data_IF_695294355703
#
_entry.id   IF_695294355703
#
_cell.length_a   1.000
_cell.length_b   1.000
_cell.length_c   1.000
_cell.angle_alpha   90.00
_cell.angle_beta   90.00
_cell.angle_gamma   90.00
#
_symmetry.space_group_name_H-M   'P 1'
#
loop_
_entity.id
_entity.type
_entity.pdbx_description
1 polymer ?
#
# COMPACT_ATOMS: atom_id res chain seq x y z
N UNK A 1 -4.11 -7.01 1.03
CA UNK A 1 -3.65 -7.11 -0.60
C UNK A 1 -3.26 -5.30 -0.45
N UNK A 2 -2.17 -4.91 -1.40
CA UNK A 2 -2.09 -3.25 -1.24
C UNK A 2 -2.31 -2.65 -2.42
N UNK A 3 -3.84 -1.98 -2.24
CA UNK A 3 -3.81 -1.47 -3.69
C UNK A 3 -3.12 0.04 -3.43
N UNK A 4 -3.27 -0.30 -5.01
CA UNK A 4 -2.71 0.20 -5.83
C UNK A 4 -3.80 1.98 -6.89
N UNK A 5 -3.38 3.09 -6.70
CA UNK A 5 -4.59 3.54 -7.65
C UNK A 5 -4.23 3.43 -9.02
N UNK A 6 -5.39 3.97 -9.50
CA UNK A 6 -4.94 4.60 -11.22
C UNK A 6 -4.57 6.04 -10.61
N UNK A 7 -3.89 6.68 -12.07
CA UNK A 7 -3.78 8.07 -12.00
C UNK A 7 -5.42 8.91 -12.30
N UNK A 8 -5.54 9.75 -11.30
CA UNK A 8 -6.76 10.44 -11.70
C UNK A 8 -6.92 10.89 -12.51
N UNK A 9 -5.84 11.15 -13.75
CA UNK A 9 -5.83 12.06 -14.88
C UNK A 9 -6.23 11.55 -15.87
N UNK A 10 -5.13 10.24 -15.85
CA UNK A 10 -4.94 9.80 -17.27
C UNK A 10 -5.39 8.40 -16.75
N UNK A 11 -6.01 7.56 -15.79
CA UNK A 11 -6.22 6.40 -15.75
C UNK A 11 -5.11 5.09 -15.52
N UNK A 12 -3.75 5.56 -15.84
CA UNK A 12 -2.42 4.14 -15.95
C UNK A 12 -2.71 3.71 -14.70
N UNK A 13 -2.25 2.79 -14.06
CA UNK A 13 -1.34 2.16 -12.89
C UNK A 13 -0.21 3.67 -12.84
N UNK A 14 -0.23 3.59 -11.93
CA UNK A 14 0.62 4.36 -11.07
C UNK A 14 2.07 3.76 -10.23
N UNK A 15 3.19 4.51 -10.07
CA UNK A 15 4.01 3.91 -8.90
C UNK A 15 3.99 4.26 -7.47
N UNK A 16 4.26 3.31 -6.31
CA UNK A 16 4.39 4.40 -5.08
C UNK A 16 5.82 4.45 -5.01
N UNK A 17 5.77 5.73 -4.84
CA UNK A 17 6.90 6.93 -5.37
C UNK A 17 7.77 6.68 -3.77
N UNK A 18 6.57 7.06 -2.36
CA UNK A 18 7.15 7.36 -0.83
C UNK A 18 5.98 6.63 -0.20
N UNK A 19 6.33 6.23 1.40
CA UNK A 19 5.55 5.72 2.20
C UNK A 19 6.27 6.95 3.23
N UNK A 20 5.48 7.71 3.89
CA UNK A 20 6.00 8.23 5.14
C UNK A 20 5.24 8.30 6.43
N UNK A 21 5.93 7.78 7.15
CA UNK A 21 5.05 7.12 8.32
C UNK A 21 4.45 8.64 9.00
N UNK A 22 3.10 8.43 9.65
CA UNK A 22 2.70 9.61 10.44
C UNK A 22 2.63 9.12 12.04
N UNK A 23 3.19 10.14 13.08
CA UNK A 23 2.94 9.72 14.22
C UNK A 23 1.60 9.43 15.26
N UNK A 24 0.40 9.31 13.97
CA UNK A 24 -1.18 9.42 14.50
C UNK A 24 -1.62 8.33 13.89
N UNK A 25 -1.12 7.04 13.75
CA UNK A 25 -1.31 6.10 13.42
C UNK A 25 -2.05 5.49 11.97
N UNK A 26 -1.23 5.96 11.27
CA UNK A 26 -1.24 6.31 9.47
C UNK A 26 -0.51 6.37 9.07
N UNK A 27 -0.16 5.87 7.67
CA UNK A 27 1.20 6.42 6.72
C UNK A 27 0.46 7.38 5.72
N UNK A 28 1.14 7.88 5.03
CA UNK A 28 0.77 8.86 4.13
C UNK A 28 1.69 8.18 2.72
N UNK A 29 0.85 7.55 1.69
CA UNK A 29 1.18 7.01 0.36
C UNK A 29 1.54 7.77 -1.03
N UNK A 30 2.18 8.17 -1.26
CA UNK A 30 2.53 8.90 -2.50
C UNK A 30 2.84 8.09 -3.51
N UNK A 31 1.99 8.82 -4.58
CA UNK A 31 2.09 7.62 -5.92
C UNK A 31 2.52 8.38 -7.35
N UNK A 32 3.22 8.35 -8.43
CA UNK A 32 3.54 9.19 -9.27
C UNK A 32 2.77 8.63 -10.59
N UNK A 33 2.69 9.03 -11.52
CA UNK A 33 2.25 8.42 -12.91
C UNK A 33 3.49 8.97 -13.82
N UNK A 34 3.90 7.66 -14.24
CA UNK A 34 5.11 7.24 -15.16
C UNK A 34 4.70 8.53 -16.29
N UNK A 35 3.14 8.73 -17.00
CA UNK A 35 3.08 9.06 -18.50
C UNK A 35 2.83 10.37 -18.31
N UNK A 36 2.13 11.11 -17.01
CA UNK A 36 1.37 12.74 -17.00
C UNK A 36 2.65 13.13 -16.27
N UNK A 37 3.59 12.22 -15.04
CA UNK A 37 4.31 13.22 -14.05
C UNK A 37 3.10 13.45 -13.06
N UNK A 38 1.90 13.16 -12.89
CA UNK A 38 0.91 13.67 -11.48
C UNK A 38 1.43 12.49 -10.59
N UNK A 39 1.38 13.63 -9.42
CA UNK A 39 2.18 13.05 -8.30
C UNK A 39 0.43 13.24 -6.83
N UNK A 40 -0.03 12.15 -6.67
CA UNK A 40 -1.10 12.25 -5.40
C UNK A 40 -1.00 11.60 -4.33
N UNK A 41 -1.19 12.13 -3.18
CA UNK A 41 -0.90 11.03 -1.49
C UNK A 41 -2.52 10.58 -1.49
N UNK A 42 -2.33 9.33 -0.67
CA UNK A 42 -3.60 8.14 -0.08
C UNK A 42 -3.25 8.75 1.66
N UNK A 43 -3.74 8.90 2.28
CA UNK A 43 -3.93 8.55 3.52
C UNK A 43 -4.36 7.21 3.68
N UNK A 44 -3.44 6.22 4.54
CA UNK A 44 -3.92 4.96 4.95
C UNK A 44 -3.70 4.53 6.37
N UNK A 45 -4.94 4.06 7.09
CA UNK A 45 -4.14 3.66 8.28
C UNK A 45 -2.85 2.92 8.94
N UNK A 46 -2.58 2.87 9.48
CA UNK A 46 -1.52 2.14 9.76
C UNK A 46 -2.21 0.68 10.17
N UNK A 47 -2.38 -0.11 9.41
CA UNK A 47 -2.41 -1.29 9.93
C UNK A 47 -1.28 -2.55 10.02
N UNK A 48 -1.27 -2.98 11.63
CA UNK A 48 0.22 -3.67 11.75
C UNK A 48 -0.02 -4.92 11.33
N UNK A 49 1.10 -4.96 10.10
CA UNK A 49 0.97 -6.75 9.30
C UNK A 49 0.98 -7.56 9.90
N UNK A 50 1.97 -7.76 11.50
CA UNK A 50 1.62 -8.56 12.20
C UNK A 50 0.28 -8.90 13.46
N UNK A 51 -0.37 -8.38 12.98
CA UNK A 51 -2.01 -7.97 13.28
C UNK A 51 -3.05 -8.60 12.41
N UNK A 52 -2.22 -8.54 11.21
CA UNK A 52 -3.08 -9.05 10.69
C UNK A 52 -3.85 -11.02 10.28
N UNK A 53 -5.14 -10.86 9.96
CA UNK A 53 -5.54 -12.30 10.29
C UNK A 53 -4.79 -13.44 9.09
N UNK A 54 -4.34 -12.58 7.87
CA UNK A 54 -3.64 -13.06 6.99
C UNK A 54 -2.30 -13.29 7.29
N UNK A 55 -1.29 -13.21 8.57
CA UNK A 55 -0.01 -13.23 8.92
C UNK A 55 -0.19 -14.21 9.69
N UNK A 56 -1.64 -14.20 10.80
CA UNK A 56 -1.38 -14.46 12.03
C UNK A 56 -0.97 -16.27 11.77
N UNK A 57 -1.64 -16.90 10.57
CA UNK A 57 -1.58 -18.26 10.28
C UNK A 57 0.43 -18.64 10.03
N UNK A 58 0.69 -17.48 9.04
CA UNK A 58 2.47 -17.21 9.15
C UNK A 58 3.30 -17.72 10.54
N UNK A 59 2.66 -16.68 11.23
CA UNK A 59 2.95 -16.59 12.67
C UNK A 59 3.17 -18.04 13.33
N UNK A 60 2.04 -18.87 12.82
CA UNK A 60 1.70 -20.16 13.67
C UNK A 60 2.45 -21.17 12.60
N UNK A 61 3.00 -20.77 11.79
CA UNK A 61 3.96 -21.63 10.99
C UNK A 61 2.98 -22.44 9.48
N UNK A 62 1.83 -21.77 9.44
CA UNK A 62 0.68 -22.69 8.89
C UNK A 62 1.20 -21.85 6.65
N UNK A 63 2.48 -21.55 6.56
CA UNK A 63 2.63 -20.90 5.60
C UNK A 63 2.17 -22.54 4.36
N UNK A 64 1.09 -21.94 3.13
CA UNK A 64 1.04 -22.70 2.03
C UNK A 64 2.03 -21.99 0.70
N UNK A 65 1.81 -23.33 0.20
CA UNK A 65 2.84 -22.51 -1.34
C UNK A 65 1.88 -21.91 -1.84
N UNK A 66 2.21 -20.61 -2.61
CA UNK A 66 0.93 -20.21 -3.90
C UNK A 66 0.66 -21.28 -4.94
N UNK A 67 -0.78 -21.64 -5.02
CA UNK A 67 -0.48 -22.20 -5.97
C UNK A 67 -1.13 -21.26 -7.51
#
# INVERSE_FOLDING_TARGET
MSFRPLCPICKSVTILAQITPSHLGFHIRTFECQLCSDIHQIVTEWDDPMKSREVAGWLQGELRAPT
#
